data_IF_307909409016
#
_entry.id   IF_307909409016
#
_cell.length_a   1.000
_cell.length_b   1.000
_cell.length_c   1.000
_cell.angle_alpha   90.00
_cell.angle_beta   90.00
_cell.angle_gamma   90.00
#
_symmetry.space_group_name_H-M   'P 1'
#
loop_
_entity.id
_entity.type
_entity.pdbx_description
1 polymer ?
#
# COMPACT_ATOMS: atom_id res chain seq x y z
N UNK A 1 -9.64 -13.73 1.83
CA UNK A 1 -8.76 -13.93 0.64
C UNK A 1 -8.72 -15.91 1.09
N UNK A 2 -8.30 -16.53 -0.47
CA UNK A 2 -8.42 -17.49 -0.40
C UNK A 2 -6.73 -18.00 -1.28
N UNK A 3 -6.78 -18.97 -1.16
CA UNK A 3 -5.12 -19.46 -1.94
C UNK A 3 -5.58 -21.10 -2.01
N UNK A 4 -4.99 -21.63 -3.41
CA UNK A 4 -5.02 -22.99 -3.42
C UNK A 4 -4.35 -23.44 -4.67
N UNK A 5 -3.51 -24.33 -4.92
CA UNK A 5 -2.69 -25.14 -5.42
C UNK A 5 -3.07 -26.66 -5.36
N UNK A 6 -3.32 -26.83 -6.97
CA UNK A 6 -2.90 -28.30 -7.27
C UNK A 6 -1.30 -28.74 -7.90
N UNK A 7 -0.56 -29.63 -7.46
CA UNK A 7 0.41 -29.90 -8.20
C UNK A 7 0.98 -31.67 -8.47
N UNK A 8 1.20 -31.97 -9.51
CA UNK A 8 1.52 -33.21 -10.23
C UNK A 8 2.97 -33.38 -10.63
N UNK A 9 3.85 -33.81 -9.66
CA UNK A 9 5.06 -34.52 -9.81
C UNK A 9 4.96 -36.44 -10.46
N UNK A 10 6.12 -36.41 -11.14
CA UNK A 10 6.57 -38.10 -11.64
C UNK A 10 7.93 -37.99 -12.32
N UNK A 11 8.05 -38.81 -11.72
CA UNK A 11 9.54 -40.18 -13.06
C UNK A 11 9.17 -41.07 -13.81
N UNK A 12 9.76 -40.95 -14.92
CA UNK A 12 9.93 -42.18 -15.69
C UNK A 12 10.92 -42.75 -16.46
N UNK A 13 11.12 -43.64 -17.32
CA UNK A 13 12.50 -44.07 -17.72
C UNK A 13 13.19 -44.62 -17.09
N UNK A 14 12.97 -45.23 -15.96
CA UNK A 14 14.21 -45.06 -14.52
C UNK A 14 15.23 -43.74 -14.26
N UNK A 15 13.97 -43.05 -13.76
CA UNK A 15 14.52 -41.86 -13.25
C UNK A 15 15.19 -40.69 -14.18
N UNK A 16 15.11 -41.43 -14.98
CA UNK A 16 15.61 -40.48 -16.59
C UNK A 16 15.04 -39.36 -17.08
N UNK A 17 13.49 -39.19 -16.77
CA UNK A 17 13.13 -38.00 -17.23
C UNK A 17 11.91 -37.83 -15.84
N UNK A 18 12.37 -36.29 -15.67
CA UNK A 18 11.22 -35.72 -14.60
C UNK A 18 10.11 -34.72 -15.44
N UNK A 19 8.73 -34.69 -14.41
CA UNK A 19 8.21 -33.76 -14.71
C UNK A 19 6.89 -33.39 -13.48
N UNK A 20 7.18 -32.09 -13.34
CA UNK A 20 6.51 -31.48 -12.28
C UNK A 20 5.83 -30.18 -12.94
N UNK A 21 4.06 -30.24 -12.35
CA UNK A 21 3.43 -29.22 -13.04
C UNK A 21 2.46 -28.77 -11.90
N UNK A 22 2.24 -27.76 -11.72
CA UNK A 22 1.31 -26.73 -10.67
C UNK A 22 0.08 -25.70 -10.95
N UNK A 23 -0.67 -25.35 -10.33
CA UNK A 23 -1.63 -24.72 -11.08
C UNK A 23 -2.20 -24.36 -9.81
N UNK A 24 -1.92 -22.91 -9.77
CA UNK A 24 -2.23 -22.03 -8.47
C UNK A 24 -3.23 -20.90 -8.48
N UNK A 25 -4.16 -20.74 -7.92
CA UNK A 25 -4.91 -19.61 -7.91
C UNK A 25 -5.70 -18.77 -6.48
N UNK A 26 -5.21 -17.51 -6.50
CA UNK A 26 -5.33 -17.35 -4.92
C UNK A 26 -6.24 -15.40 -5.22
N UNK A 27 -6.77 -15.16 -4.42
CA UNK A 27 -7.48 -14.38 -3.90
C UNK A 27 -6.70 -13.37 -2.35
N UNK A 28 -6.35 -12.30 -2.31
CA UNK A 28 -5.60 -11.63 -1.66
C UNK A 28 -6.24 -9.90 -1.08
N UNK A 29 -7.35 -9.74 -0.19
CA UNK A 29 -7.91 -8.85 -0.17
C UNK A 29 -6.74 -7.85 1.54
N UNK A 30 -7.04 -6.68 1.37
CA UNK A 30 -6.25 -6.03 1.83
C UNK A 30 -6.76 -4.73 2.47
N UNK A 31 -6.73 -3.89 3.70
CA UNK A 31 -7.32 -3.01 3.99
C UNK A 31 -5.98 -1.89 4.67
N UNK A 32 -6.12 -0.74 4.36
CA UNK A 32 -4.98 -0.28 5.40
C UNK A 32 -5.69 1.20 5.68
N UNK A 33 -5.51 1.90 7.07
CA UNK A 33 -5.96 3.15 7.55
C UNK A 33 -4.40 3.93 7.08
N UNK A 34 -4.09 5.25 6.64
CA UNK A 34 -3.43 5.84 6.28
C UNK A 34 -3.10 6.67 6.75
N UNK A 35 -2.42 7.39 7.74
CA UNK A 35 -2.32 8.92 8.18
C UNK A 35 -1.30 9.82 7.85
N UNK A 36 -1.13 10.93 7.49
CA UNK A 36 -0.15 11.66 6.42
C UNK A 36 -0.22 12.98 6.99
N UNK A 37 0.50 13.63 7.89
CA UNK A 37 1.18 14.86 7.70
C UNK A 37 1.43 15.44 6.76
N UNK A 38 0.95 17.12 6.13
CA UNK A 38 1.71 17.90 5.49
C UNK A 38 3.16 17.89 5.73
N UNK A 39 2.95 18.26 7.00
CA UNK A 39 4.25 19.09 7.71
C UNK A 39 3.63 20.13 9.35
N UNK A 40 4.74 20.58 9.75
CA UNK A 40 4.20 21.52 10.93
C UNK A 40 4.87 22.80 10.75
N UNK A 41 4.32 23.82 9.75
CA UNK A 41 4.94 25.21 10.32
C UNK A 41 5.33 25.82 11.39
N UNK A 42 6.23 26.38 11.87
CA UNK A 42 6.90 27.45 12.75
C UNK A 42 6.46 28.50 12.64
N UNK A 43 6.33 29.28 13.66
CA UNK A 43 5.83 31.12 12.99
C UNK A 43 6.27 31.45 14.67
N UNK A 44 6.65 32.83 14.96
CA UNK A 44 6.76 33.84 15.98
C UNK A 44 5.33 33.92 16.06
N UNK A 45 4.81 34.51 17.40
CA UNK A 45 4.37 34.68 17.99
C UNK A 45 4.35 36.22 18.64
N UNK A 46 3.42 37.17 18.73
CA UNK A 46 3.39 38.03 19.04
C UNK A 46 3.82 38.74 20.61
N UNK A 47 4.30 37.41 21.38
CA UNK A 47 4.97 37.06 22.54
C UNK A 47 6.43 37.25 22.53
N UNK A 48 6.67 37.15 21.25
CA UNK A 48 8.43 36.62 20.69
C UNK A 48 8.83 34.85 20.82
N UNK A 49 7.72 34.59 20.79
CA UNK A 49 7.53 32.81 21.08
C UNK A 49 7.44 31.85 19.63
N UNK A 50 8.37 31.30 19.63
CA UNK A 50 8.28 29.76 18.68
C UNK A 50 7.06 29.08 18.81
N UNK A 51 6.10 28.91 18.19
CA UNK A 51 5.55 28.17 18.11
C UNK A 51 5.33 26.89 16.95
N UNK A 52 4.54 26.05 16.72
CA UNK A 52 4.38 25.15 15.58
C UNK A 52 2.98 24.54 15.54
N UNK A 53 2.61 24.06 14.28
CA UNK A 53 1.10 23.44 14.56
C UNK A 53 1.11 22.81 13.03
N UNK A 54 -0.53 21.42 13.47
CA UNK A 54 -0.45 21.09 11.89
C UNK A 54 -0.40 21.70 10.48
N UNK A 55 0.10 21.21 9.27
CA UNK A 55 -0.07 22.23 7.82
C UNK A 55 -0.90 21.75 7.35
N UNK A 56 -1.77 20.58 7.92
CA UNK A 56 -2.88 19.82 7.23
C UNK A 56 -2.48 18.41 7.17
N UNK A 57 -3.35 17.80 6.79
CA UNK A 57 -3.52 16.21 7.04
C UNK A 57 -4.45 15.25 5.72
N UNK A 58 -3.98 14.17 5.37
CA UNK A 58 -4.41 13.46 4.57
C UNK A 58 -5.21 12.11 5.24
N UNK A 59 -5.97 12.11 6.15
CA UNK A 59 -6.66 10.61 6.50
C UNK A 59 -7.34 9.60 5.24
N UNK A 60 -6.73 8.86 4.70
CA UNK A 60 -7.20 8.07 3.70
C UNK A 60 -7.41 6.76 4.19
N UNK A 61 -8.15 6.03 3.72
CA UNK A 61 -8.23 4.74 3.99
C UNK A 61 -8.05 4.08 2.82
N UNK A 62 -7.35 2.94 2.13
CA UNK A 62 -6.99 2.21 1.04
C UNK A 62 -7.62 0.78 1.14
N UNK A 63 -8.68 0.32 0.05
CA UNK A 63 -8.76 -1.29 0.04
C UNK A 63 -7.67 -2.17 -0.88
N UNK A 64 -7.18 -3.12 -1.27
CA UNK A 64 -6.63 -3.98 -2.30
C UNK A 64 -7.37 -4.81 -2.41
N UNK A 65 -7.72 -5.65 -3.66
CA UNK A 65 -7.45 -7.13 -4.04
C UNK A 65 -6.35 -7.27 -4.76
N UNK A 66 -6.06 -8.35 -4.82
CA UNK A 66 -4.88 -9.09 -5.64
C UNK A 66 -5.49 -10.52 -5.69
N UNK A 67 -5.48 -10.64 -7.25
CA UNK A 67 -6.01 -12.13 -8.06
C UNK A 67 -5.26 -12.41 -8.32
N UNK A 68 -4.91 -13.83 -8.38
CA UNK A 68 -3.70 -14.22 -9.48
C UNK A 68 -3.76 -15.80 -9.75
N UNK A 69 -3.91 -15.83 -10.81
CA UNK A 69 -3.80 -17.36 -11.28
C UNK A 69 -2.03 -17.74 -12.06
N UNK A 70 -1.52 -18.82 -11.77
CA UNK A 70 -0.43 -19.74 -11.88
C UNK A 70 -0.56 -20.57 -12.59
N UNK A 71 0.45 -21.20 -13.80
CA UNK A 71 1.00 -22.22 -14.09
C UNK A 71 1.91 -22.76 -14.44
N UNK A 72 2.85 -23.17 -13.76
CA UNK A 72 4.43 -23.71 -13.76
C UNK A 72 4.67 -25.02 -14.24
N UNK A 73 5.26 -25.11 -15.14
CA UNK A 73 5.41 -26.35 -15.50
C UNK A 73 7.77 -26.79 -15.30
N UNK A 74 7.90 -27.84 -14.94
CA UNK A 74 9.31 -28.33 -15.08
C UNK A 74 9.58 -29.87 -15.68
N UNK A 75 10.74 -29.74 -16.72
CA UNK A 75 10.87 -30.92 -17.50
C UNK A 75 12.44 -31.13 -16.94
N UNK A 76 12.70 -32.22 -16.07
CA UNK A 76 14.09 -32.81 -16.06
C UNK A 76 14.36 -34.07 -16.95
N UNK A 77 15.75 -34.21 -17.52
CA UNK A 77 16.20 -35.16 -18.27
C UNK A 77 17.51 -35.01 -17.77
N UNK A 78 18.11 -36.51 -17.80
CA UNK A 78 19.14 -37.00 -17.52
C UNK A 78 19.81 -38.10 -17.77
N UNK A 79 19.56 -38.39 -19.25
CA UNK A 79 20.39 -39.78 -19.97
C UNK A 79 21.07 -40.54 -19.83
N UNK A 80 21.64 -40.05 -19.14
CA UNK A 80 23.32 -40.13 -18.40
C UNK A 80 23.75 -39.56 -17.31
N UNK A 81 24.71 -40.07 -16.63
CA UNK A 81 25.59 -39.89 -15.21
C UNK A 81 26.30 -38.76 -15.69
N UNK A 82 26.69 -37.96 -17.03
CA UNK A 82 27.46 -37.00 -16.73
C UNK A 82 26.45 -35.66 -18.27
N UNK A 83 25.44 -35.99 -18.07
CA UNK A 83 24.20 -34.74 -18.75
C UNK A 83 23.07 -35.07 -18.00
N UNK A 84 22.93 -33.61 -17.42
CA UNK A 84 21.20 -33.07 -17.25
C UNK A 84 21.25 -32.30 -17.33
N UNK A 85 19.50 -32.15 -17.55
CA UNK A 85 19.24 -30.82 -18.47
C UNK A 85 17.55 -30.64 -17.78
N UNK A 86 17.29 -29.12 -17.55
CA UNK A 86 15.76 -28.84 -16.99
C UNK A 86 15.52 -27.67 -17.88
N UNK A 87 14.05 -28.03 -17.87
CA UNK A 87 13.31 -26.88 -18.50
C UNK A 87 12.50 -26.35 -17.46
N UNK A 88 12.44 -25.30 -17.74
CA UNK A 88 10.92 -24.80 -16.77
C UNK A 88 10.44 -23.70 -17.22
N UNK A 89 8.74 -23.62 -17.03
CA UNK A 89 7.97 -22.57 -18.22
C UNK A 89 7.13 -21.56 -16.61
N UNK A 90 6.80 -20.99 -16.74
CA UNK A 90 5.88 -20.38 -15.65
C UNK A 90 4.97 -19.23 -17.10
N UNK A 91 3.72 -19.39 -16.18
CA UNK A 91 3.30 -18.58 -17.11
C UNK A 91 1.86 -17.96 -15.44
N UNK A 92 1.84 -16.14 -15.09
CA UNK A 92 1.32 -15.50 -14.45
C UNK A 92 0.01 -14.81 -14.91
N UNK A 93 -1.00 -15.21 -14.60
CA UNK A 93 -2.26 -13.95 -14.82
C UNK A 93 -2.40 -13.14 -12.97
N UNK A 94 -2.53 -11.82 -13.09
CA UNK A 94 -3.00 -11.24 -12.23
C UNK A 94 -3.72 -10.28 -12.37
N UNK A 95 -4.36 -9.84 -11.59
CA UNK A 95 -5.34 -8.51 -11.50
C UNK A 95 -5.44 -7.81 -9.61
N UNK A 96 -5.00 -6.81 -9.98
CA UNK A 96 -4.31 -6.05 -9.00
C UNK A 96 -5.56 -4.35 -8.87
N UNK A 97 -6.46 -4.39 -8.07
CA UNK A 97 -7.51 -3.73 -8.04
C UNK A 97 -7.33 -2.81 -6.61
N UNK A 98 -6.87 -1.21 -6.83
CA UNK A 98 -6.94 -0.57 -5.74
C UNK A 98 -7.97 0.65 -5.65
N UNK A 99 -8.52 0.36 -4.47
CA UNK A 99 -9.45 2.29 -4.34
C UNK A 99 -8.98 2.72 -2.74
N UNK A 100 -8.45 4.16 -3.21
CA UNK A 100 -7.96 4.74 -2.26
C UNK A 100 -9.28 5.65 -2.07
N UNK A 101 -9.87 5.90 -0.80
CA UNK A 101 -10.93 6.95 -0.51
C UNK A 101 -10.21 7.69 0.82
N UNK A 102 -10.47 9.59 0.84
CA UNK A 102 -10.40 9.93 2.10
C UNK A 102 -10.54 11.76 2.20
N UNK A 103 -9.75 12.16 2.88
CA UNK A 103 -10.14 13.83 2.76
C UNK A 103 -8.55 14.25 2.63
N UNK A 104 -8.07 15.39 1.98
CA UNK A 104 -7.27 15.91 2.42
C UNK A 104 -7.67 17.32 3.09
N UNK A 105 -7.42 17.78 3.94
CA UNK A 105 -7.65 18.58 4.85
C UNK A 105 -6.92 20.16 5.45
N UNK A 106 -6.74 20.98 4.93
CA UNK A 106 -5.72 22.04 5.13
C UNK A 106 -6.05 22.49 6.54
N UNK A 107 -4.63 23.16 6.85
CA UNK A 107 -4.73 23.76 8.09
C UNK A 107 -3.74 25.42 8.00
N UNK A 108 -2.84 24.87 8.48
CA UNK A 108 -1.69 26.10 8.15
C UNK A 108 -1.22 26.66 7.07
N UNK A 109 -1.28 25.55 5.96
CA UNK A 109 -0.98 25.75 4.33
C UNK A 109 -2.08 25.80 4.12
N UNK A 110 -3.16 25.76 4.91
CA UNK A 110 -3.94 26.01 3.93
C UNK A 110 -4.89 27.38 2.83
N UNK A 111 -5.60 27.68 2.65
CA UNK A 111 -6.34 28.89 2.36
C UNK A 111 -7.09 29.96 2.70
N UNK A 112 -7.79 28.99 4.28
CA UNK A 112 -8.43 29.42 5.41
C UNK A 112 -7.53 29.88 6.26
N UNK A 113 -8.32 30.52 7.43
CA UNK A 113 -7.66 30.85 8.34
C UNK A 113 -7.77 30.76 9.68
N UNK A 114 -6.97 30.78 10.51
CA UNK A 114 -6.36 29.62 12.11
C UNK A 114 -7.50 30.77 13.00
N UNK A 115 -8.88 30.13 13.68
CA UNK A 115 -9.24 31.17 14.81
C UNK A 115 -7.61 31.22 15.67
N UNK A 116 -7.20 32.30 16.29
CA UNK A 116 -6.57 32.17 17.02
C UNK A 116 -6.88 32.07 18.61
N UNK A 117 -8.19 32.33 18.87
CA UNK A 117 -8.69 32.04 19.93
C UNK A 117 -9.39 31.01 20.52
N UNK A 118 -9.56 30.02 19.23
CA UNK A 118 -9.78 28.38 19.41
C UNK A 118 -8.41 28.02 19.91
N UNK A 119 -6.78 28.23 19.63
CA UNK A 119 -6.11 27.78 19.84
C UNK A 119 -5.58 26.68 20.94
N UNK A 120 -5.05 25.68 21.47
CA UNK A 120 -4.92 25.27 22.51
C UNK A 120 -3.23 24.80 22.17
N UNK A 121 -2.57 25.46 23.11
CA UNK A 121 -0.61 25.48 22.68
C UNK A 121 -0.48 25.13 23.70
N UNK A 122 0.32 23.96 24.14
CA UNK A 122 0.98 23.19 24.74
C UNK A 122 2.47 23.74 25.27
N UNK A 123 2.32 24.34 26.27
CA UNK A 123 3.39 25.38 27.05
C UNK A 123 4.98 24.95 26.89
N UNK A 124 4.81 23.40 26.72
CA UNK A 124 6.27 22.68 27.10
C UNK A 124 6.94 22.75 25.91
N UNK A 125 6.53 22.46 24.82
CA UNK A 125 6.96 22.37 23.34
C UNK A 125 6.51 23.54 22.44
N UNK A 126 5.58 24.45 22.76
CA UNK A 126 4.89 26.13 21.64
C UNK A 126 3.81 25.16 20.82
N UNK A 127 3.72 23.69 21.20
CA UNK A 127 3.13 23.09 20.07
C UNK A 127 1.61 23.08 19.97
N UNK A 128 1.04 24.11 18.51
CA UNK A 128 -0.74 23.67 18.89
C UNK A 128 -1.34 22.32 18.53
N UNK A 129 -1.65 21.76 19.79
CA UNK A 129 -2.53 20.66 19.91
C UNK A 129 -3.62 20.74 19.39
N UNK A 130 -4.43 21.80 19.28
CA UNK A 130 -5.91 21.53 19.13
C UNK A 130 -6.10 23.50 18.21
N UNK A 131 -6.76 23.48 17.37
CA UNK A 131 -7.72 24.75 16.90
C UNK A 131 -8.66 24.91 15.99
N UNK A 132 -9.51 25.72 15.60
CA UNK A 132 -10.70 25.80 14.81
C UNK A 132 -10.08 26.56 13.77
N UNK A 133 -10.20 26.04 12.30
CA UNK A 133 -9.75 26.48 11.16
C UNK A 133 -11.23 27.31 10.43
N UNK A 134 -11.01 28.27 9.82
CA UNK A 134 -12.61 28.82 9.03
C UNK A 134 -11.81 29.15 7.50
N UNK A 135 -13.09 29.07 6.95
CA UNK A 135 -13.06 29.07 5.22
C UNK A 135 -11.53 28.44 4.25
N UNK A 136 -11.89 27.19 5.05
CA UNK A 136 -10.64 25.99 4.42
C UNK A 136 -11.52 25.53 3.73
N UNK A 137 -10.84 25.17 2.41
CA UNK A 137 -11.30 23.87 1.48
C UNK A 137 -10.62 22.51 1.30
N UNK A 138 -11.54 21.62 1.88
CA UNK A 138 -11.11 20.07 1.42
C UNK A 138 -11.07 19.41 0.21
N UNK A 139 -10.40 18.66 -0.17
CA UNK A 139 -10.34 18.14 -1.05
C UNK A 139 -10.70 16.50 -0.63
N UNK A 140 -11.92 16.25 -1.55
CA UNK A 140 -11.96 14.60 -1.51
C UNK A 140 -11.43 13.70 -2.44
N UNK A 141 -10.81 12.89 -1.65
CA UNK A 141 -10.18 11.90 -2.96
C UNK A 141 -11.06 10.50 -2.92
N UNK A 142 -10.93 10.43 -4.09
CA UNK A 142 -11.83 8.52 -4.49
C UNK A 142 -10.97 8.24 -6.00
N UNK A 143 -9.73 7.48 -5.37
CA UNK A 143 -9.22 6.94 -6.88
C UNK A 143 -8.97 5.62 -6.85
N UNK A 144 -9.30 5.25 -8.06
CA UNK A 144 -9.25 4.24 -8.45
C UNK A 144 -8.20 3.26 -9.68
N UNK A 145 -7.90 2.49 -9.04
CA UNK A 145 -6.40 2.02 -10.10
C UNK A 145 -6.25 0.21 -10.26
N UNK A 146 -6.40 0.12 -11.14
CA UNK A 146 -6.53 -1.50 -11.91
C UNK A 146 -5.24 -1.80 -12.66
N UNK A 147 -4.73 -2.87 -12.58
CA UNK A 147 -3.76 -3.59 -13.38
C UNK A 147 -3.48 -4.85 -13.71
#
# INVERSE_FOLDING_TARGET
GFRGTVSYIDKFADDTIGVAVALSTMTSPNQEKRWNSWGYPEFEGSDGKQYSILGGAKPFVRSSTLERDSAMLVLEASPNDQLSMVFDALYVDFKDEKILRGIEIPFAWGQGAIAASSATIDSESGFISSAVTQGQRVVVRNDYEDR
#
